data_IF_926006589365
#
_entry.id   IF_926006589365
#
_cell.length_a   1.000
_cell.length_b   1.000
_cell.length_c   1.000
_cell.angle_alpha   90.00
_cell.angle_beta   90.00
_cell.angle_gamma   90.00
#
_symmetry.space_group_name_H-M   'P 1'
#
loop_
_entity.id
_entity.type
_entity.pdbx_description
1 polymer ?
#
# COMPACT_ATOMS: atom_id res chain seq x y z
N UNK A 1 -7.02 -17.67 -16.56
CA UNK A 1 -6.07 -18.38 -16.13
C UNK A 1 -4.54 -18.08 -16.58
N UNK A 2 -3.63 -17.39 -17.14
CA UNK A 2 -2.32 -17.51 -17.50
C UNK A 2 -2.04 -16.53 -16.32
N UNK A 3 -3.07 -15.23 -16.15
CA UNK A 3 -2.88 -13.93 -15.27
C UNK A 3 -3.02 -14.46 -14.08
N UNK A 4 -4.10 -15.12 -13.42
CA UNK A 4 -4.21 -15.34 -12.28
C UNK A 4 -3.14 -16.56 -11.78
N UNK A 5 -2.15 -17.60 -12.49
CA UNK A 5 -1.32 -18.46 -12.13
C UNK A 5 0.09 -17.43 -11.93
N UNK A 6 0.01 -16.59 -12.81
CA UNK A 6 0.94 -15.58 -12.68
C UNK A 6 0.96 -14.72 -11.19
N UNK A 7 -0.14 -14.32 -11.18
CA UNK A 7 -0.26 -13.36 -9.82
C UNK A 7 0.28 -14.22 -8.73
N UNK A 8 -0.89 -15.20 -8.59
CA UNK A 8 0.04 -16.18 -6.95
C UNK A 8 1.16 -16.47 -7.46
N UNK A 9 2.14 -16.85 -8.20
CA UNK A 9 3.57 -16.91 -8.00
C UNK A 9 4.03 -15.68 -7.42
N UNK A 10 3.65 -14.22 -7.81
CA UNK A 10 4.41 -13.41 -7.12
C UNK A 10 3.81 -12.74 -6.16
N UNK A 11 2.40 -13.05 -5.66
CA UNK A 11 1.86 -12.95 -4.55
C UNK A 11 2.85 -14.10 -3.73
N UNK A 12 3.22 -15.20 -4.06
CA UNK A 12 3.98 -16.46 -3.01
C UNK A 12 5.24 -15.77 -2.95
N UNK A 13 6.14 -14.63 -4.03
CA UNK A 13 7.45 -14.35 -3.52
C UNK A 13 7.62 -13.41 -2.65
N UNK A 14 6.19 -12.27 -2.86
CA UNK A 14 6.37 -11.01 -2.16
C UNK A 14 6.07 -11.64 -0.62
N UNK A 15 5.18 -12.78 -0.55
CA UNK A 15 5.46 -13.46 0.98
C UNK A 15 6.66 -13.87 1.74
N UNK A 16 7.41 -14.52 0.72
CA UNK A 16 8.86 -14.89 0.76
C UNK A 16 9.99 -14.11 1.03
N UNK A 17 9.15 -12.48 1.50
CA UNK A 17 10.31 -11.48 1.73
C UNK A 17 9.95 -11.22 2.57
N UNK A 18 9.85 -11.57 4.01
CA UNK A 18 9.15 -12.05 5.34
C UNK A 18 9.96 -10.36 5.90
N UNK A 19 10.98 -10.28 6.04
CA UNK A 19 11.32 -8.78 6.63
C UNK A 19 10.82 -7.73 6.20
N UNK A 20 10.49 -7.49 4.71
CA UNK A 20 10.05 -6.35 4.56
C UNK A 20 8.61 -6.26 4.71
N UNK A 21 7.46 -7.64 4.80
CA UNK A 21 6.44 -7.33 5.06
C UNK A 21 5.95 -7.23 6.36
N UNK A 22 6.66 -7.59 7.33
CA UNK A 22 6.55 -7.19 8.66
C UNK A 22 6.79 -5.78 9.23
N UNK A 23 8.09 -5.12 8.50
CA UNK A 23 8.61 -3.79 8.52
C UNK A 23 7.12 -3.23 8.32
N UNK A 24 6.50 -3.59 7.29
CA UNK A 24 5.42 -2.26 6.79
C UNK A 24 4.08 -2.44 7.31
N UNK A 25 3.91 -3.61 7.96
CA UNK A 25 2.74 -3.60 8.99
C UNK A 25 3.03 -3.19 10.60
N UNK A 26 4.08 -3.55 11.10
CA UNK A 26 4.47 -3.77 12.30
C UNK A 26 4.81 -2.32 12.66
N UNK A 27 5.28 -1.08 11.77
CA UNK A 27 5.88 -0.11 12.21
C UNK A 27 4.67 0.69 11.94
N UNK A 28 3.39 0.12 11.69
CA UNK A 28 2.30 1.55 11.30
C UNK A 28 1.48 1.40 12.41
N UNK A 29 1.97 -0.29 13.27
CA UNK A 29 0.36 -0.93 13.81
C UNK A 29 1.31 -0.42 15.09
N UNK A 30 2.73 -0.66 15.60
CA UNK A 30 3.58 -0.03 16.82
C UNK A 30 3.49 1.46 16.83
N UNK A 31 3.41 2.30 15.87
CA UNK A 31 3.33 3.74 16.05
C UNK A 31 1.80 4.23 16.63
N UNK A 32 1.10 3.28 15.94
CA UNK A 32 -0.37 3.61 16.42
C UNK A 32 -0.55 3.41 18.01
N UNK A 33 -0.52 2.32 18.19
CA UNK A 33 -0.38 2.08 19.74
C UNK A 33 0.24 3.11 20.99
N UNK A 34 1.85 3.23 20.27
CA UNK A 34 2.74 4.32 21.12
C UNK A 34 2.03 5.15 21.52
N UNK A 35 1.55 6.06 20.27
CA UNK A 35 0.87 7.16 20.03
C UNK A 35 -0.32 7.73 21.01
N UNK A 36 -0.92 6.40 21.09
CA UNK A 36 -2.57 6.39 21.45
C UNK A 36 -2.52 5.79 23.04
N UNK A 37 -1.36 5.35 23.77
CA UNK A 37 -1.10 4.58 24.19
C UNK A 37 -1.83 5.01 25.64
N UNK A 38 -1.61 6.53 26.26
CA UNK A 38 -2.79 6.59 26.79
C UNK A 38 -4.21 6.77 27.14
N UNK A 39 -4.53 7.26 25.89
CA UNK A 39 -6.13 7.05 25.32
C UNK A 39 -6.54 5.96 25.29
N UNK A 40 -6.02 4.87 25.43
CA UNK A 40 -7.18 4.02 25.28
C UNK A 40 -7.75 3.61 26.20
N UNK A 41 -7.60 3.85 27.57
CA UNK A 41 -8.85 3.59 28.27
C UNK A 41 -10.07 4.73 28.42
N UNK A 42 -9.58 6.08 28.25
CA UNK A 42 -10.26 7.03 27.90
C UNK A 42 -11.51 6.87 26.78
N UNK A 43 -10.75 6.16 25.27
CA UNK A 43 -11.75 5.88 24.32
C UNK A 43 -12.42 4.18 24.19
N UNK A 44 -12.44 3.66 25.08
CA UNK A 44 -12.48 2.53 25.28
C UNK A 44 -14.33 2.38 24.45
N UNK A 45 -13.89 1.47 23.42
CA UNK A 45 -15.92 1.44 22.56
C UNK A 45 -15.82 2.40 21.98
N UNK A 46 -15.16 3.49 21.58
CA UNK A 46 -15.00 4.75 20.97
C UNK A 46 -15.09 4.46 19.49
N UNK A 47 -16.29 4.17 18.63
CA UNK A 47 -15.77 3.94 17.79
C UNK A 47 -15.23 4.85 16.34
N UNK A 48 -16.37 6.13 16.97
CA UNK A 48 -16.38 7.28 16.08
C UNK A 48 -14.76 8.24 16.04
N UNK A 49 -14.23 8.37 17.57
CA UNK A 49 -13.28 8.95 17.51
C UNK A 49 -11.88 8.14 16.85
N UNK A 50 -11.96 6.39 17.22
CA UNK A 50 -11.37 5.91 16.23
C UNK A 50 -11.52 5.58 14.94
N UNK A 51 -12.17 5.51 14.24
CA UNK A 51 -12.35 5.79 13.04
C UNK A 51 -11.73 7.14 12.49
N UNK A 52 -11.55 8.29 13.11
CA UNK A 52 -10.82 9.53 12.76
C UNK A 52 -9.36 8.61 13.04
N UNK A 53 -8.58 8.65 13.82
CA UNK A 53 -7.34 8.16 13.95
C UNK A 53 -6.98 6.60 13.19
N UNK A 54 -7.89 5.77 12.70
CA UNK A 54 -7.01 4.92 12.11
C UNK A 54 -7.50 5.51 10.47
N UNK A 55 -7.80 6.19 9.98
CA UNK A 55 -8.19 6.89 8.59
C UNK A 55 -6.52 7.53 8.44
N UNK A 56 -5.38 8.04 8.74
CA UNK A 56 -4.63 8.44 8.46
C UNK A 56 -3.76 6.84 8.72
N UNK A 57 -3.57 6.70 9.22
CA UNK A 57 -2.65 5.21 9.35
C UNK A 57 -3.40 4.41 8.24
N UNK A 58 -4.32 4.01 8.41
CA UNK A 58 -4.96 3.47 6.98
C UNK A 58 -3.97 3.68 5.18
N UNK A 59 -4.13 5.08 5.50
CA UNK A 59 -3.69 6.07 4.22
C UNK A 59 -2.33 5.40 3.95
N UNK A 60 -1.06 6.36 5.38
CA UNK A 60 -0.18 5.63 5.27
C UNK A 60 0.30 4.27 4.69
N UNK A 61 -0.11 3.32 5.19
CA UNK A 61 -0.11 2.11 4.82
C UNK A 61 -0.77 2.04 3.25
N UNK A 62 -2.05 1.91 2.89
CA UNK A 62 -2.04 1.70 1.38
C UNK A 62 -1.06 2.60 0.86
N UNK A 63 -0.41 3.95 0.73
CA UNK A 63 1.01 4.56 0.20
C UNK A 63 1.95 3.95 -0.04
N UNK A 64 2.49 3.04 1.28
CA UNK A 64 3.53 2.58 1.68
C UNK A 64 3.79 1.11 0.69
N UNK A 65 2.35 0.49 0.73
CA UNK A 65 2.16 -0.93 -0.05
C UNK A 65 2.47 -0.34 -1.36
N UNK A 66 1.81 0.49 -2.21
CA UNK A 66 1.91 0.92 -3.52
C UNK A 66 3.03 1.40 -3.72
N UNK A 67 4.15 2.21 -3.36
CA UNK A 67 5.32 2.49 -3.33
C UNK A 67 6.86 1.41 -3.54
N UNK A 68 6.48 0.78 -2.11
CA UNK A 68 7.36 -0.57 -1.41
C UNK A 68 7.06 -1.55 -2.43
N UNK A 69 6.16 -2.25 -2.23
CA UNK A 69 5.50 -3.61 -2.74
C UNK A 69 5.28 -3.55 -4.45
N UNK A 70 4.64 -2.21 -4.88
CA UNK A 70 4.66 -2.38 -6.25
C UNK A 70 5.29 -1.54 -6.70
N UNK A 71 6.10 -0.09 -6.74
CA UNK A 71 6.89 0.54 -7.74
C UNK A 71 8.06 -0.31 -7.41
N UNK A 72 8.71 -0.57 -6.45
CA UNK A 72 10.35 -1.17 -6.14
C UNK A 72 10.36 -2.37 -6.64
N UNK A 73 9.04 -2.97 -6.82
CA UNK A 73 9.06 -4.41 -6.88
C UNK A 73 9.58 -4.01 -8.50
N UNK A 74 8.62 -3.21 -9.30
CA UNK A 74 8.56 -3.58 -11.05
C UNK A 74 10.16 -2.53 -11.36
N UNK A 75 10.48 -1.90 -10.16
CA UNK A 75 12.02 -1.45 -10.68
C UNK A 75 13.28 -2.33 -10.47
N UNK A 76 13.28 -3.21 -9.10
CA UNK A 76 14.07 -4.09 -9.34
C UNK A 76 14.21 -5.30 -10.16
N UNK A 77 12.73 -5.81 -10.74
CA UNK A 77 12.67 -6.89 -11.76
C UNK A 77 13.18 -5.82 -13.12
N UNK A 78 13.39 -4.62 -13.07
CA UNK A 78 13.77 -4.45 -14.36
C UNK A 78 15.22 -4.55 -14.59
N UNK A 79 15.97 -4.60 -13.60
CA UNK A 79 17.35 -4.55 -13.30
C UNK A 79 17.59 -5.92 -13.68
N UNK A 80 17.10 -7.10 -12.99
CA UNK A 80 17.45 -8.42 -12.72
C UNK A 80 17.44 -9.40 -14.13
N UNK A 81 17.45 -8.85 -15.21
CA UNK A 81 16.91 -9.28 -16.76
C UNK A 81 15.97 -9.99 -16.66
N UNK A 82 14.79 -10.32 -15.95
CA UNK A 82 13.94 -11.47 -15.91
C UNK A 82 12.73 -10.49 -16.86
N UNK A 83 12.67 -8.93 -17.08
CA UNK A 83 11.31 -8.60 -17.99
C UNK A 83 12.40 -8.53 -19.17
N UNK A 84 13.77 -8.93 -19.44
CA UNK A 84 14.42 -8.52 -21.00
C UNK A 84 13.29 -9.68 -21.74
N UNK A 85 13.02 -11.53 -20.91
CA UNK A 85 12.18 -12.60 -21.45
C UNK A 85 10.74 -12.04 -22.07
N UNK A 86 10.31 -10.70 -21.11
CA UNK A 86 8.95 -10.29 -21.38
C UNK A 86 9.13 -9.29 -22.38
N UNK A 87 10.14 -8.70 -22.45
CA UNK A 87 10.07 -7.00 -23.12
C UNK A 87 10.14 -7.12 -24.79
N UNK A 88 10.17 -8.43 -25.27
CA UNK A 88 10.09 -8.49 -26.86
C UNK A 88 8.69 -8.70 -27.30
N UNK A 89 7.92 -8.62 -26.65
CA UNK A 89 6.42 -8.87 -26.92
C UNK A 89 5.50 -7.77 -25.63
N UNK A 90 4.69 -6.99 -26.56
CA UNK A 90 4.10 -6.42 -25.69
C UNK A 90 2.70 -6.93 -24.78
N UNK A 91 2.32 -7.72 -24.93
CA UNK A 91 1.12 -9.35 -24.88
C UNK A 91 2.07 -9.73 -23.37
N UNK A 92 3.33 -9.72 -23.25
CA UNK A 92 4.03 -10.29 -22.53
C UNK A 92 4.03 -9.24 -21.19
N UNK A 93 4.86 -7.82 -21.44
CA UNK A 93 4.75 -6.52 -20.73
C UNK A 93 3.01 -6.43 -19.74
N UNK A 94 2.28 -6.89 -20.72
CA UNK A 94 0.96 -5.98 -19.88
C UNK A 94 0.44 -7.63 -19.43
N UNK A 95 0.76 -8.41 -19.29
CA UNK A 95 0.41 -9.79 -18.54
C UNK A 95 1.21 -9.79 -17.25
N UNK A 96 2.55 -9.56 -17.47
CA UNK A 96 3.05 -9.27 -15.90
C UNK A 96 2.53 -7.89 -15.33
N UNK A 97 2.35 -6.74 -15.64
CA UNK A 97 1.95 -5.70 -14.80
C UNK A 97 0.53 -5.76 -14.59
N UNK A 98 -0.54 -6.46 -15.24
CA UNK A 98 -1.89 -6.69 -14.60
C UNK A 98 -1.29 -8.17 -13.48
N UNK A 99 -0.79 -9.07 -13.49
CA UNK A 99 -0.61 -9.96 -12.32
C UNK A 99 0.17 -9.23 -11.22
N UNK A 100 1.10 -8.35 -11.58
CA UNK A 100 0.96 -7.88 -10.22
C UNK A 100 0.74 -6.77 -9.82
N UNK A 101 -0.19 -5.86 -10.08
CA UNK A 101 -1.12 -5.09 -9.91
C UNK A 101 -2.14 -5.79 -9.14
N UNK A 102 -2.52 -7.07 -9.21
CA UNK A 102 -3.76 -8.19 -8.75
C UNK A 102 -2.72 -8.54 -7.43
N UNK A 103 -1.47 -8.91 -7.60
CA UNK A 103 -1.02 -9.30 -6.21
C UNK A 103 -0.47 -8.31 -5.33
N UNK A 104 -0.29 -7.17 -5.69
CA UNK A 104 -0.30 -6.00 -4.71
C UNK A 104 -1.32 -5.65 -4.04
N UNK A 105 -2.50 -5.29 -4.85
CA UNK A 105 -4.03 -5.31 -4.53
C UNK A 105 -4.28 -5.91 -3.47
N UNK A 106 -4.02 -7.51 -3.40
CA UNK A 106 -4.67 -8.42 -2.72
C UNK A 106 -3.54 -8.12 -1.25
N UNK A 107 -1.94 -7.82 -1.18
CA UNK A 107 -1.51 -7.68 -0.49
C UNK A 107 -1.49 -6.22 0.55
N UNK A 108 -2.06 -5.30 -0.54
CA UNK A 108 -2.89 -4.21 0.68
C UNK A 108 -4.09 -4.45 1.26
N UNK A 109 -4.66 -5.11 0.52
CA UNK A 109 -5.89 -5.88 1.55
C UNK A 109 -6.00 -6.42 2.85
N UNK A 110 -4.63 -6.92 2.27
CA UNK A 110 -4.51 -8.08 3.37
C UNK A 110 -3.84 -7.30 5.04
N UNK A 111 -2.78 -6.43 4.57
CA UNK A 111 -1.97 -4.93 5.27
C UNK A 111 -3.19 -4.72 6.38
N UNK A 112 -4.33 -3.80 5.16
CA UNK A 112 -5.32 -3.08 5.84
C UNK A 112 -6.05 -3.51 6.78
N UNK A 113 -6.51 -4.53 6.27
CA UNK A 113 -7.54 -5.73 6.89
C UNK A 113 -6.71 -5.82 8.25
N UNK A 114 -5.51 -6.54 8.44
CA UNK A 114 -4.44 -6.91 9.95
C UNK A 114 -4.52 -5.78 10.78
N UNK A 115 -4.50 -4.07 10.26
CA UNK A 115 -3.87 -3.34 11.33
C UNK A 115 -5.43 -2.74 11.35
N UNK A 116 -6.10 -3.04 11.07
CA UNK A 116 -7.55 -2.66 11.65
C UNK A 116 -8.11 -4.13 12.30
N UNK A 117 -7.87 -5.13 12.43
CA UNK A 117 -8.36 -6.23 13.39
C UNK A 117 -7.48 -5.87 14.73
N UNK A 118 -6.09 -5.96 14.61
CA UNK A 118 -5.40 -4.95 15.88
C UNK A 118 -5.77 -4.35 16.77
N UNK A 119 -6.21 -3.10 15.76
CA UNK A 119 -6.51 -1.80 16.16
C UNK A 119 -7.75 -1.83 17.05
N UNK A 120 -8.90 -2.47 16.32
CA UNK A 120 -10.01 -2.85 17.09
C UNK A 120 -10.23 -4.20 18.09
N UNK A 121 -9.13 -4.98 18.46
CA UNK A 121 -9.25 -6.00 19.51
C UNK A 121 -8.40 -5.07 20.36
N UNK A 122 -7.41 -4.04 19.84
CA UNK A 122 -6.72 -3.35 21.05
C UNK A 122 -7.56 -2.79 22.38
N UNK A 123 -8.52 -1.45 20.98
CA UNK A 123 -9.41 -0.62 21.53
C UNK A 123 -11.12 -1.47 22.49
N UNK A 124 -11.01 -2.59 22.33
CA UNK A 124 -12.36 -3.41 22.31
C UNK A 124 -13.31 -2.98 21.46
N UNK A 125 -13.46 -2.34 20.46
CA UNK A 125 -14.43 -1.88 20.03
C UNK A 125 -15.16 -2.37 18.61
N UNK A 126 -16.34 -2.42 18.36
CA UNK A 126 -17.06 -3.28 17.56
C UNK A 126 -16.92 -2.49 16.18
N UNK A 127 -16.88 -3.25 14.90
CA UNK A 127 -17.06 -2.95 13.54
C UNK A 127 -17.81 -2.08 13.08
N UNK A 128 -17.78 -0.57 12.95
CA UNK A 128 -18.75 0.49 12.41
C UNK A 128 -18.87 0.38 11.21
N UNK A 129 -20.04 0.84 10.34
CA UNK A 129 -20.12 1.33 9.05
C UNK A 129 -19.06 2.45 8.47
N UNK A 130 -18.55 3.08 9.27
CA UNK A 130 -17.17 3.77 9.31
C UNK A 130 -16.17 3.10 8.46
N UNK A 131 -15.98 2.44 9.37
CA UNK A 131 -14.76 1.28 9.18
C UNK A 131 -14.38 0.64 7.89
N UNK A 132 -15.87 0.33 7.44
CA UNK A 132 -15.90 -0.94 6.48
C UNK A 132 -15.92 0.44 5.08
N UNK A 133 -16.43 1.41 5.58
CA UNK A 133 -16.06 2.40 3.94
C UNK A 133 -14.82 2.98 3.96
N UNK A 134 -13.83 3.09 5.31
CA UNK A 134 -12.53 3.71 5.60
C UNK A 134 -11.55 2.49 4.05
N UNK A 135 -12.43 0.93 4.69
CA UNK A 135 -11.83 -0.09 4.12
C UNK A 135 -11.60 -0.17 2.49
N UNK A 136 -13.13 -0.07 2.26
CA UNK A 136 -13.71 0.22 0.28
C UNK A 136 -13.15 1.57 -0.16
N UNK A 137 -12.70 2.64 0.38
CA UNK A 137 -11.89 4.06 0.25
C UNK A 137 -10.37 3.52 0.24
N UNK A 138 -9.67 2.78 0.88
CA UNK A 138 -8.22 2.59 0.48
C UNK A 138 -8.23 1.79 -0.37
N UNK A 139 -9.14 0.77 -0.32
CA UNK A 139 -9.15 -0.56 -1.73
C UNK A 139 -8.92 0.63 -2.98
N UNK A 140 -10.16 1.32 -3.16
CA UNK A 140 -9.84 2.23 -4.58
C UNK A 140 -8.96 3.27 -4.14
N UNK A 141 -8.43 4.02 -3.93
CA UNK A 141 -7.66 4.71 -3.98
C UNK A 141 -6.01 4.03 -3.97
N UNK A 142 -6.32 2.72 -3.63
CA UNK A 142 -4.76 2.06 -4.31
C UNK A 142 -5.27 1.58 -5.58
N UNK A 143 -5.95 1.09 -6.01
CA UNK A 143 -6.09 0.62 -7.23
C UNK A 143 -5.78 1.68 -8.17
N UNK A 144 -6.50 2.96 -8.02
CA UNK A 144 -6.04 3.97 -8.61
C UNK A 144 -4.94 4.63 -8.60
N UNK A 145 -4.19 4.11 -7.72
CA UNK A 145 -2.75 4.84 -7.55
C UNK A 145 -1.76 3.96 -8.46
N UNK A 146 -1.93 2.37 -8.33
CA UNK A 146 -1.21 1.44 -8.85
C UNK A 146 -1.47 1.58 -10.33
N UNK A 147 -2.82 2.31 -10.49
CA UNK A 147 -2.94 2.53 -12.79
C UNK A 147 -1.97 3.82 -12.89
N UNK A 148 -2.10 4.54 -12.13
CA UNK A 148 -1.58 6.01 -12.44
C UNK A 148 -0.44 6.18 -12.43
N UNK A 149 0.17 4.94 -11.31
CA UNK A 149 1.56 4.79 -11.55
C UNK A 149 2.43 3.73 -12.82
N UNK A 150 1.66 2.88 -12.64
CA UNK A 150 1.85 2.21 -14.00
C UNK A 150 2.07 2.80 -15.45
N UNK A 151 0.84 4.12 -15.45
CA UNK A 151 0.91 5.11 -16.60
C UNK A 151 2.07 5.85 -16.53
N UNK A 152 2.83 5.85 -15.49
CA UNK A 152 3.84 7.27 -15.32
C UNK A 152 5.38 6.62 -15.58
N UNK A 153 5.30 4.63 -15.37
CA UNK A 153 6.57 4.12 -15.33
C UNK A 153 6.32 3.37 -16.70
N UNK A 154 5.51 3.81 -17.60
CA UNK A 154 5.60 3.72 -19.09
C UNK A 154 6.53 4.40 -19.83
N UNK A 155 6.82 5.57 -19.28
CA UNK A 155 7.68 6.56 -19.75
C UNK A 155 8.95 5.91 -18.98
N UNK A 156 10.27 6.05 -19.64
CA UNK A 156 11.47 5.41 -19.86
C UNK A 156 11.78 5.85 -18.45
N UNK A 157 11.59 5.47 -17.11
CA UNK A 157 12.54 5.97 -16.08
C UNK A 157 14.23 4.92 -15.71
N UNK A 158 15.00 6.06 -16.02
CA UNK A 158 16.17 5.62 -15.76
C UNK A 158 16.40 5.66 -13.89
N UNK A 159 17.34 4.69 -13.72
CA UNK A 159 17.18 4.58 -12.20
C UNK A 159 17.90 5.76 -11.57
N UNK A 160 18.31 6.66 -11.89
CA UNK A 160 18.84 8.59 -11.58
C UNK A 160 17.44 9.34 -11.31
N UNK A 161 16.59 8.94 -11.99
CA UNK A 161 15.24 9.55 -11.57
C UNK A 161 13.85 8.97 -10.69
N UNK A 162 14.23 7.42 -10.40
CA UNK A 162 13.40 6.85 -9.65
C UNK A 162 13.81 7.80 -8.08
N UNK A 163 14.36 7.92 -7.78
CA UNK A 163 15.26 8.76 -6.70
C UNK A 163 14.50 9.87 -6.37
N UNK A 164 14.47 10.29 -7.54
CA UNK A 164 14.07 12.00 -7.83
C UNK A 164 12.39 11.60 -7.79
N UNK A 165 11.62 10.43 -8.60
CA UNK A 165 10.31 10.57 -8.17
C UNK A 165 9.76 10.52 -7.20
N UNK A 166 10.66 9.50 -6.28
CA UNK A 166 10.46 9.16 -4.28
C UNK A 166 10.37 10.38 -3.76
N UNK A 167 11.49 11.37 -4.16
CA UNK A 167 11.36 12.73 -3.72
C UNK A 167 10.64 13.46 -3.98
N UNK A 168 10.19 13.77 -5.22
CA UNK A 168 9.15 14.30 -5.56
C UNK A 168 7.80 13.98 -5.33
N UNK A 169 6.83 12.78 -5.26
CA UNK A 169 5.95 12.33 -4.82
C UNK A 169 5.99 12.53 -3.07
N UNK A 170 7.14 12.48 -2.30
CA UNK A 170 6.96 13.09 -1.07
C UNK A 170 7.06 14.75 -0.60
N UNK A 171 7.47 15.39 -1.43
CA UNK A 171 6.94 16.93 -1.68
C UNK A 171 5.89 17.10 -2.16
N UNK A 172 5.37 16.24 -2.99
CA UNK A 172 4.12 16.67 -3.54
C UNK A 172 2.79 16.25 -1.89
N UNK A 173 3.27 15.51 -1.50
CA UNK A 173 2.38 15.40 -0.02
C UNK A 173 2.99 16.34 0.63
N UNK A 174 3.81 17.01 1.30
CA UNK A 174 4.57 18.17 1.95
C UNK A 174 3.46 19.48 1.76
N UNK A 175 3.24 19.29 0.26
CA UNK A 175 2.15 20.35 -0.52
C UNK A 175 0.95 19.92 -0.13
N UNK A 176 0.04 18.96 -0.09
CA UNK A 176 -1.01 17.87 -0.06
C UNK A 176 -1.38 18.51 1.66
N UNK A 177 -0.68 18.08 2.23
CA UNK A 177 -0.44 18.09 4.17
C UNK A 177 -0.74 20.04 4.62
N UNK A 178 -0.12 20.49 3.67
CA UNK A 178 -0.51 22.54 3.88
C UNK A 178 -1.59 23.00 3.00
N UNK A 179 -2.25 21.91 2.08
CA UNK A 179 -3.72 22.32 1.39
C UNK A 179 -4.47 22.11 2.57
N UNK A 180 -4.57 20.93 3.08
CA UNK A 180 -5.63 20.25 4.23
C UNK A 180 -5.48 21.39 5.87
N UNK A 181 -4.33 21.60 6.04
CA UNK A 181 -4.70 22.77 6.93
C UNK A 181 -4.65 23.63 6.97
N UNK A 182 -5.76 24.31 5.61
CA UNK A 182 -6.26 26.01 5.29
C UNK A 182 -7.75 25.35 5.23
N UNK A 183 -8.26 24.01 5.56
CA UNK A 183 -9.56 24.29 5.51
C UNK A 183 -9.95 23.53 6.82
#
# INVERSE_FOLDING_TARGET
>A
MVTLKMAIIFLMEQIRTPFSLIWTIMSPTVLFFFLHFNEIELHYGDTAWLGKQISWFVGYISFSVVLFNYCLYLVGRRESGFIATFVHNMDGRLLFIRSQLIASLIMSILYVFFFILVVLTGFQASPDYQIVMIILKSIYINAFMMVSLTFMASFRVTFQNSQHYLFCINNCLYGIRNCIIKI
#
